data_IF_053842190824
#
_entry.id   IF_053842190824
#
_cell.length_a   1.000
_cell.length_b   1.000
_cell.length_c   1.000
_cell.angle_alpha   90.00
_cell.angle_beta   90.00
_cell.angle_gamma   90.00
#
_symmetry.space_group_name_H-M   'P 1'
#
loop_
_entity.id
_entity.type
_entity.pdbx_description
1 polymer ?
#
# COMPACT_ATOMS: atom_id res chain seq x y z
N UNK A 1 -8.78 17.11 -10.40
CA UNK A 1 -7.76 15.82 -10.44
C UNK A 1 -8.06 15.21 -8.89
N UNK A 2 -7.97 14.09 -8.91
CA UNK A 2 -7.86 13.19 -7.55
C UNK A 2 -6.69 13.06 -7.05
N UNK A 3 -6.26 13.49 -5.47
CA UNK A 3 -5.30 13.99 -4.73
C UNK A 3 -4.45 12.13 -4.99
N UNK A 4 -3.23 12.46 -5.68
CA UNK A 4 -2.05 11.15 -5.68
C UNK A 4 -1.66 10.84 -4.27
N UNK A 5 -1.75 9.93 -3.49
CA UNK A 5 -1.83 9.23 -2.17
C UNK A 5 -0.68 7.94 -2.02
N UNK A 6 0.67 8.18 -1.37
CA UNK A 6 1.47 7.11 -1.75
C UNK A 6 1.83 6.38 -0.63
N UNK A 7 1.53 4.88 -0.01
CA UNK A 7 1.84 4.37 1.13
C UNK A 7 3.04 3.66 0.74
N UNK A 8 3.99 3.83 1.94
CA UNK A 8 5.53 3.20 2.19
C UNK A 8 5.61 2.74 3.52
N UNK A 9 6.20 1.25 3.23
CA UNK A 9 7.10 0.73 4.44
C UNK A 9 8.49 0.00 4.20
N UNK A 10 9.60 0.20 4.81
CA UNK A 10 10.52 -0.41 5.12
C UNK A 10 10.19 -2.02 4.74
N UNK A 11 11.25 -2.06 3.90
CA UNK A 11 11.37 -3.92 3.69
C UNK A 11 10.77 -4.59 3.10
N UNK A 12 9.23 -3.69 2.15
CA UNK A 12 7.88 -4.00 1.54
C UNK A 12 7.13 -4.68 2.48
N UNK A 13 7.03 -4.33 3.75
CA UNK A 13 5.98 -5.13 4.51
C UNK A 13 4.99 -5.05 4.27
N UNK A 14 3.87 -5.78 4.16
CA UNK A 14 2.73 -6.40 3.88
C UNK A 14 1.68 -5.20 4.29
N UNK A 15 2.20 -4.05 5.37
CA UNK A 15 1.22 -2.90 5.98
C UNK A 15 0.98 -1.81 5.09
N UNK A 16 1.93 -1.57 4.45
CA UNK A 16 1.56 -0.51 2.91
C UNK A 16 0.34 -0.96 1.71
N UNK A 17 0.19 -1.98 1.75
CA UNK A 17 -0.44 -2.93 0.88
C UNK A 17 -1.90 -3.12 1.35
N UNK A 18 -1.89 -3.62 2.67
CA UNK A 18 -2.85 -3.78 3.84
C UNK A 18 -3.66 -2.38 3.13
N UNK A 19 -3.18 -1.04 3.89
CA UNK A 19 -3.91 0.02 4.32
C UNK A 19 -4.13 0.95 2.81
N UNK A 20 -3.17 0.52 1.63
CA UNK A 20 -3.57 1.12 0.52
C UNK A 20 -4.70 0.64 0.37
N UNK A 21 -4.77 -0.65 0.07
CA UNK A 21 -6.34 -1.89 -0.37
C UNK A 21 -7.39 -1.22 -0.02
N UNK A 22 -7.29 -0.64 1.88
CA UNK A 22 -8.35 -0.65 2.43
C UNK A 22 -8.87 1.09 2.43
N UNK A 23 -7.98 1.64 1.90
CA UNK A 23 -8.51 3.07 1.80
C UNK A 23 -8.73 2.94 0.37
N UNK A 24 -8.43 2.34 -0.76
CA UNK A 24 -9.04 2.53 -1.94
C UNK A 24 -10.50 2.07 -1.72
N UNK A 25 -11.12 1.09 -0.73
CA UNK A 25 -12.01 0.34 -0.53
C UNK A 25 -13.40 1.49 -0.21
N UNK A 26 -12.75 2.30 0.82
CA UNK A 26 -13.42 3.17 1.84
C UNK A 26 -13.48 4.78 1.02
N UNK A 27 -12.36 4.94 0.04
CA UNK A 27 -12.66 6.05 -0.73
C UNK A 27 -13.18 6.10 -1.89
N UNK A 28 -13.26 5.01 -2.61
CA UNK A 28 -13.45 4.79 -3.47
C UNK A 28 -12.71 5.52 -4.85
N UNK A 29 -13.23 6.37 -5.24
CA UNK A 29 -12.73 7.24 -6.34
C UNK A 29 -11.99 8.44 -6.63
N UNK A 30 -11.83 9.26 -4.55
CA UNK A 30 -11.43 10.29 -4.20
C UNK A 30 -10.23 10.81 -4.36
N UNK A 31 -9.40 9.60 -4.20
CA UNK A 31 -7.97 9.59 -4.48
C UNK A 31 -7.38 8.48 -5.14
N UNK A 32 -6.01 8.87 -5.78
CA UNK A 32 -5.23 8.06 -6.76
C UNK A 32 -4.33 7.13 -5.63
N UNK A 33 -4.36 6.22 -5.56
CA UNK A 33 -3.70 5.41 -4.06
C UNK A 33 -2.89 4.36 -4.73
N UNK A 34 -1.43 4.46 -4.36
CA UNK A 34 -0.33 3.67 -4.51
C UNK A 34 0.18 3.27 -3.74
N UNK A 35 1.13 2.20 -3.67
CA UNK A 35 1.89 1.62 -2.67
C UNK A 35 3.36 1.04 -3.07
N UNK A 36 4.30 0.29 -2.58
CA UNK A 36 5.43 -0.05 -2.43
C UNK A 36 4.97 -1.54 -2.52
N UNK A 37 5.06 -2.32 -3.39
CA UNK A 37 4.96 -3.52 -3.38
C UNK A 37 5.61 -4.51 -2.07
N UNK A 38 5.34 -5.78 -1.85
CA UNK A 38 5.61 -6.48 -0.91
C UNK A 38 6.52 -6.99 -1.42
N UNK A 39 7.47 -7.63 -0.61
CA UNK A 39 8.82 -8.23 -0.88
C UNK A 39 8.69 -9.49 -0.67
N UNK A 40 7.79 -9.94 0.95
CA UNK A 40 7.39 -11.38 1.37
C UNK A 40 6.41 -12.45 0.87
N UNK A 41 6.51 -12.78 0.48
CA UNK A 41 5.04 -13.78 -0.73
C UNK A 41 4.30 -14.04 0.69
N UNK A 42 4.97 -14.72 1.94
CA UNK A 42 3.80 -14.88 3.00
C UNK A 42 3.24 -13.67 3.53
N UNK A 43 3.63 -12.39 3.86
CA UNK A 43 2.90 -11.23 3.99
C UNK A 43 1.99 -10.79 3.31
N UNK A 44 2.55 -10.94 1.70
CA UNK A 44 1.24 -10.59 0.67
C UNK A 44 0.31 -12.08 0.64
N UNK A 45 0.64 -12.60 0.94
CA UNK A 45 -0.75 -13.94 0.93
C UNK A 45 -1.67 -14.16 2.31
N UNK A 46 -0.86 -13.30 3.21
CA UNK A 46 -1.95 -12.83 4.64
C UNK A 46 -2.82 -12.08 4.22
N UNK A 47 -2.18 -10.80 3.51
CA UNK A 47 -2.64 -9.74 3.31
C UNK A 47 -4.02 -9.61 2.53
N UNK A 48 -3.82 -10.86 1.70
CA UNK A 48 -4.72 -11.19 0.27
C UNK A 48 -6.03 -11.92 1.34
N UNK A 49 -5.49 -12.58 2.24
CA UNK A 49 -6.75 -13.54 3.12
C UNK A 49 -7.23 -12.77 3.88
N UNK A 50 -6.81 -11.43 4.12
CA UNK A 50 -7.37 -10.58 5.21
C UNK A 50 -8.37 -9.78 4.71
N UNK A 51 -8.30 -9.12 3.29
CA UNK A 51 -8.77 -8.23 2.65
C UNK A 51 -9.72 -9.01 2.23
N UNK A 52 -9.94 -10.65 1.75
CA UNK A 52 -11.14 -11.87 1.69
C UNK A 52 -11.90 -11.53 2.41
N UNK A 53 -11.36 -11.86 3.80
CA UNK A 53 -12.21 -11.85 4.59
C UNK A 53 -13.37 -11.08 5.07
N UNK A 54 -12.70 -9.34 4.42
CA UNK A 54 -13.43 -8.06 4.69
C UNK A 54 -14.33 -8.41 3.25
N UNK A 55 -14.41 -9.01 2.20
CA UNK A 55 -14.61 -8.76 0.61
C UNK A 55 -14.29 -7.43 0.24
N UNK A 56 -13.08 -7.23 0.56
CA UNK A 56 -12.43 -5.97 -0.42
C UNK A 56 -11.42 -6.31 -1.49
N UNK A 57 -11.54 -6.06 -2.43
CA UNK A 57 -10.12 -6.54 -3.33
C UNK A 57 -8.79 -5.87 -2.63
N UNK A 58 -7.94 -6.48 -2.88
CA UNK A 58 -6.75 -5.73 -3.32
C UNK A 58 -6.04 -4.85 -4.16
N UNK A 59 -5.36 -4.19 -3.82
CA UNK A 59 -4.71 -2.87 -4.37
C UNK A 59 -4.40 -3.55 -5.85
N UNK A 60 -5.26 -3.27 -7.04
CA UNK A 60 -4.12 -3.68 -8.07
C UNK A 60 -2.85 -3.22 -8.64
N UNK A 61 -2.17 -4.57 -9.58
CA UNK A 61 -0.96 -4.94 -9.46
C UNK A 61 -0.21 -3.17 -10.28
N UNK A 62 -0.74 -2.91 -10.92
CA UNK A 62 0.12 -1.26 -11.67
C UNK A 62 -0.49 -0.50 -10.75
N UNK A 63 -0.73 -0.29 -9.60
CA UNK A 63 -0.82 0.67 -8.63
C UNK A 63 0.53 0.54 -7.56
N UNK A 64 1.37 -0.55 -7.59
CA UNK A 64 2.03 -1.29 -7.17
C UNK A 64 3.73 -0.70 -7.76
N UNK A 65 3.93 0.35 -6.77
CA UNK A 65 5.54 1.02 -7.56
C UNK A 65 7.00 0.64 -6.83
N UNK A 66 7.97 0.51 -7.08
CA UNK A 66 9.19 0.89 -6.94
C UNK A 66 10.16 0.64 -7.93
N UNK A 67 11.28 1.44 -8.27
CA UNK A 67 11.80 2.70 -6.74
C UNK A 67 10.93 3.85 -7.24
N UNK A 68 10.35 4.76 -6.08
CA UNK A 68 9.46 6.04 -6.51
C UNK A 68 10.10 7.29 -6.70
N UNK A 69 11.77 7.05 -6.69
CA UNK A 69 12.10 8.46 -7.34
C UNK A 69 11.67 9.10 -8.30
N UNK A 70 12.21 10.34 -7.88
CA UNK A 70 11.67 11.22 -9.28
C UNK A 70 10.26 11.53 -9.72
N UNK A 71 9.01 10.64 -8.72
CA UNK A 71 7.89 10.79 -8.71
C UNK A 71 7.30 12.06 -7.60
N UNK A 72 5.80 12.36 -8.42
CA UNK A 72 5.32 13.40 -7.49
C UNK A 72 3.99 12.73 -6.93
N UNK A 73 3.57 13.12 -5.75
CA UNK A 73 3.08 12.63 -4.68
C UNK A 73 2.45 14.05 -3.97
N UNK A 74 0.70 14.09 -4.08
CA UNK A 74 0.57 15.39 -2.97
C UNK A 74 0.13 14.92 -1.91
N UNK A 75 0.48 13.63 -0.87
CA UNK A 75 0.86 12.77 0.25
C UNK A 75 1.59 11.94 -0.29
N UNK A 76 2.69 12.22 1.37
CA UNK A 76 2.90 10.19 1.76
C UNK A 76 2.69 9.68 3.15
N UNK A 77 2.78 8.34 2.80
CA UNK A 77 2.19 8.37 4.59
C UNK A 77 3.18 6.76 4.60
N UNK A 78 3.74 7.17 5.93
CA UNK A 78 4.52 5.82 6.09
C UNK A 78 4.25 5.05 6.89
N UNK A 79 4.30 3.74 6.78
CA UNK A 79 3.55 2.76 8.41
C UNK A 79 4.34 2.06 8.94
N UNK A 80 5.61 2.48 8.57
CA UNK A 80 6.98 1.38 9.23
C UNK A 80 7.48 2.40 10.52
N UNK A 81 7.58 2.21 11.38
CA UNK A 81 8.38 2.90 12.64
C UNK A 81 9.75 2.41 11.83
N UNK A 82 10.56 3.60 12.00
CA UNK A 82 12.09 3.51 11.57
C UNK A 82 12.79 3.13 13.16
N UNK A 83 12.17 2.12 14.14
CA UNK A 83 12.93 1.16 14.88
C UNK A 83 12.74 -0.31 14.18
N UNK A 84 14.40 -0.43 13.73
CA UNK A 84 14.85 -1.32 13.61
C UNK A 84 14.74 -2.31 15.19
N UNK A 85 13.99 -2.91 15.24
CA UNK A 85 14.78 -4.14 15.77
C UNK A 85 15.53 -4.96 15.81
N UNK A 86 16.58 -4.51 15.98
CA UNK A 86 18.24 -5.08 16.55
C UNK A 86 17.88 -5.61 17.00
#
# INVERSE_FOLDING_TARGET
MASRLFFLCARGSGRALLAASLLQALAENRFSIWSTPTQDAQDHALVEAVLQEQTIDLLAPDHLIQPAFGLQWDEGIILCSGLTDT
#
